data_IF_650648722229
#
_entry.id   IF_650648722229
#
_cell.length_a   1.000
_cell.length_b   1.000
_cell.length_c   1.000
_cell.angle_alpha   90.00
_cell.angle_beta   90.00
_cell.angle_gamma   90.00
#
_symmetry.space_group_name_H-M   'P 1'
#
loop_
_entity.id
_entity.type
_entity.pdbx_description
1 polymer ?
#
# COMPACT_ATOMS: atom_id res chain seq x y z
N UNK A 1 -22.97 74.00 -12.60
CA UNK A 1 -23.59 72.93 -11.60
C UNK A 1 -23.27 72.03 -11.94
N UNK A 2 -22.37 71.17 -11.56
CA UNK A 2 -21.66 69.58 -11.89
C UNK A 2 -21.79 68.46 -10.67
N UNK A 3 -22.72 67.63 -11.35
CA UNK A 3 -22.84 66.54 -10.31
C UNK A 3 -22.16 65.81 -10.78
N UNK A 4 -20.86 65.15 -9.89
CA UNK A 4 -20.11 64.11 -10.36
C UNK A 4 -20.48 62.85 -9.76
N UNK A 5 -20.68 62.22 -10.69
CA UNK A 5 -21.70 60.78 -10.16
C UNK A 5 -19.89 59.90 -10.31
N UNK A 6 -19.94 59.68 -8.60
CA UNK A 6 -18.54 58.73 -8.18
C UNK A 6 -19.36 57.02 -8.38
N UNK A 7 -18.55 56.72 -9.41
CA UNK A 7 -19.09 55.03 -10.08
C UNK A 7 -18.33 54.63 -8.80
N UNK A 8 -19.21 53.48 -7.95
CA UNK A 8 -18.31 52.84 -6.87
C UNK A 8 -18.39 51.20 -7.50
N UNK A 9 -17.36 51.33 -8.03
CA UNK A 9 -16.37 49.89 -8.59
C UNK A 9 -16.36 48.61 -6.97
N UNK A 10 -17.52 47.83 -7.12
CA UNK A 10 -17.21 47.30 -5.98
C UNK A 10 -16.51 45.61 -6.99
N UNK A 11 -15.40 46.01 -6.64
CA UNK A 11 -14.50 44.30 -6.57
C UNK A 11 -14.90 43.87 -6.13
N UNK A 12 -15.86 42.98 -6.33
CA UNK A 12 -16.13 41.32 -5.88
C UNK A 12 -14.94 40.49 -6.10
N UNK A 13 -13.86 40.31 -5.25
CA UNK A 13 -12.90 39.40 -5.11
C UNK A 13 -13.26 38.30 -4.81
N UNK A 14 -13.55 37.39 -5.75
CA UNK A 14 -14.00 35.92 -5.45
C UNK A 14 -12.73 35.33 -5.32
N UNK A 15 -12.62 35.10 -3.70
CA UNK A 15 -11.36 34.35 -3.08
C UNK A 15 -12.53 32.66 -3.22
N UNK A 16 -11.42 32.36 -5.08
CA UNK A 16 -11.54 30.64 -5.42
C UNK A 16 -10.46 30.07 -3.71
N UNK A 17 -11.47 29.67 -3.16
CA UNK A 17 -10.55 28.58 -2.23
C UNK A 17 -10.53 27.25 -3.33
N UNK A 18 -9.50 27.50 -4.18
CA UNK A 18 -8.98 26.71 -4.87
C UNK A 18 -9.16 24.88 -3.61
N UNK A 19 -9.91 23.60 -3.74
CA UNK A 19 -9.48 22.95 -2.75
C UNK A 19 -8.13 22.34 -3.02
N UNK A 20 -7.24 22.46 -2.04
CA UNK A 20 -5.88 22.15 -1.65
C UNK A 20 -6.08 20.65 -1.82
N UNK A 21 -5.86 20.09 -3.39
CA UNK A 21 -5.53 18.61 -3.67
C UNK A 21 -4.48 18.27 -2.43
N UNK A 22 -4.61 17.99 -1.43
CA UNK A 22 -3.52 17.74 -0.29
C UNK A 22 -2.31 16.28 -1.47
N UNK A 23 -1.53 16.92 -2.03
CA UNK A 23 -1.17 15.82 -3.08
C UNK A 23 -0.54 14.68 -2.16
N UNK A 24 -1.01 13.30 -2.28
CA UNK A 24 -0.85 12.29 -2.26
C UNK A 24 0.52 11.75 -1.95
N UNK A 25 1.19 12.23 -0.84
CA UNK A 25 2.73 12.11 -1.07
C UNK A 25 3.31 11.00 -0.84
N UNK A 26 3.39 10.16 -1.94
CA UNK A 26 3.98 8.61 -2.18
C UNK A 26 4.71 8.79 -0.97
N UNK A 27 5.29 7.72 -0.38
CA UNK A 27 6.04 7.70 0.85
C UNK A 27 7.33 7.08 -0.26
N UNK A 28 8.67 7.80 0.30
CA UNK A 28 9.59 7.72 0.28
C UNK A 28 10.83 7.14 0.70
N UNK A 29 10.40 6.00 1.43
CA UNK A 29 11.25 5.36 2.17
C UNK A 29 11.24 3.90 1.66
N UNK A 30 12.42 2.59 1.02
CA UNK A 30 12.20 1.53 1.18
C UNK A 30 13.35 0.71 1.87
N UNK A 31 13.41 -0.50 1.85
CA UNK A 31 14.52 -1.26 2.53
C UNK A 31 15.40 -2.10 1.37
N UNK A 32 16.26 -1.63 1.63
CA UNK A 32 17.57 -2.49 0.86
C UNK A 32 18.28 -3.80 1.19
N UNK A 33 17.85 -4.11 2.63
CA UNK A 33 17.65 -5.64 2.73
C UNK A 33 16.71 -6.22 3.77
N UNK A 34 16.36 -7.36 3.42
CA UNK A 34 15.69 -8.19 3.89
C UNK A 34 15.14 -8.13 5.64
N UNK A 35 14.37 -7.91 6.19
CA UNK A 35 14.25 -7.49 7.71
C UNK A 35 13.05 -8.79 8.43
N UNK A 36 13.89 -9.53 9.07
CA UNK A 36 12.73 -10.42 10.14
C UNK A 36 12.64 -9.68 11.66
N UNK A 37 11.61 -9.71 12.40
CA UNK A 37 11.47 -9.05 13.75
C UNK A 37 10.00 -9.91 14.37
N UNK A 38 11.11 -10.40 15.20
CA UNK A 38 9.90 -11.34 16.26
C UNK A 38 10.47 -10.39 17.69
N UNK A 39 9.70 -10.98 18.71
CA UNK A 39 9.60 -10.58 19.93
C UNK A 39 10.85 -10.03 20.91
N UNK A 40 11.87 -11.06 20.61
CA UNK A 40 13.32 -10.44 21.05
C UNK A 40 14.21 -10.23 20.18
N UNK A 41 14.27 -10.67 18.83
CA UNK A 41 15.47 -10.45 18.07
C UNK A 41 14.89 -9.74 16.26
N UNK A 42 15.90 -8.79 16.15
CA UNK A 42 15.69 -8.32 14.81
C UNK A 42 16.88 -9.16 14.08
N UNK A 43 16.58 -9.34 12.57
CA UNK A 43 17.51 -9.96 11.83
C UNK A 43 17.28 -9.14 10.30
N UNK A 44 18.61 -8.49 10.04
CA UNK A 44 18.96 -7.93 8.77
C UNK A 44 19.19 -8.92 7.75
N UNK A 45 18.93 -9.43 6.56
CA UNK A 45 18.85 -10.38 5.82
C UNK A 45 19.51 -9.74 4.48
N UNK A 46 20.69 -10.42 3.76
CA UNK A 46 21.25 -10.02 2.37
C UNK A 46 21.21 -11.43 1.85
N UNK A 47 20.27 -11.74 0.42
CA UNK A 47 20.46 -13.09 0.34
C UNK A 47 19.89 -14.31 0.82
N UNK A 48 18.98 -14.15 1.99
CA UNK A 48 19.01 -14.85 2.87
C UNK A 48 19.73 -15.21 3.80
N UNK A 49 21.06 -14.75 3.90
CA UNK A 49 21.69 -14.50 4.75
C UNK A 49 21.83 -13.29 5.88
N UNK A 50 22.00 -13.84 7.08
CA UNK A 50 21.58 -12.61 8.35
C UNK A 50 23.20 -12.14 7.81
N UNK A 51 23.02 -10.89 7.89
CA UNK A 51 24.73 -9.47 7.99
C UNK A 51 24.40 -8.88 9.03
N UNK A 52 23.11 -9.03 9.76
CA UNK A 52 23.19 -7.79 11.17
C UNK A 52 22.23 -8.68 12.10
N UNK A 53 22.12 -8.34 13.41
CA UNK A 53 21.15 -9.12 14.14
C UNK A 53 21.67 -8.34 15.26
N UNK A 54 20.40 -7.93 16.15
CA UNK A 54 19.76 -7.08 17.33
C UNK A 54 19.22 -7.73 18.13
N UNK A 55 19.92 -8.67 19.84
CA UNK A 55 18.96 -8.90 20.57
C UNK A 55 18.89 -8.11 21.95
N UNK A 56 17.21 -8.87 22.08
CA UNK A 56 16.91 -8.39 23.32
C UNK A 56 17.21 -6.62 23.52
N UNK A 57 17.09 -5.85 22.12
CA UNK A 57 17.11 -4.58 21.84
C UNK A 57 18.33 -4.03 22.20
N UNK A 58 19.17 -4.73 22.62
CA UNK A 58 20.79 -3.93 22.92
C UNK A 58 22.04 -4.71 22.82
N UNK A 59 21.75 -6.23 22.44
CA UNK A 59 22.98 -6.45 21.75
C UNK A 59 22.69 -7.04 20.07
N UNK A 60 23.90 -6.22 19.93
CA UNK A 60 24.24 -5.52 18.18
C UNK A 60 25.28 -7.16 17.78
N UNK A 61 24.87 -7.75 16.50
CA UNK A 61 25.56 -8.60 15.60
C UNK A 61 26.31 -8.11 14.68
N UNK A 62 27.28 -8.20 14.22
CA UNK A 62 27.75 -7.73 12.71
C UNK A 62 27.98 -9.25 11.99
N UNK A 63 28.16 -9.19 10.99
CA UNK A 63 28.55 -10.28 10.32
C UNK A 63 28.95 -12.12 11.25
N UNK A 64 27.62 -12.50 13.04
CA UNK A 64 27.96 -12.73 13.37
C UNK A 64 28.83 -12.10 14.58
N UNK A 65 29.48 -11.98 15.08
CA UNK A 65 30.49 -11.33 15.63
C UNK A 65 29.97 -10.02 16.53
N UNK A 66 29.70 -10.42 18.03
CA UNK A 66 29.21 -9.27 18.90
C UNK A 66 29.89 -8.11 19.10
N UNK A 67 29.32 -6.95 18.86
CA UNK A 67 29.99 -5.63 18.87
C UNK A 67 30.24 -4.90 20.04
N UNK A 68 30.87 -4.71 20.58
CA UNK A 68 31.07 -4.33 22.02
C UNK A 68 30.90 -2.59 21.82
N UNK A 69 29.85 -2.32 22.53
CA UNK A 69 29.19 -0.95 22.50
C UNK A 69 29.36 -0.32 23.54
N UNK A 70 29.34 1.11 23.50
CA UNK A 70 29.60 2.16 24.53
C UNK A 70 27.93 2.02 24.96
N UNK A 71 27.90 3.33 26.14
CA UNK A 71 26.42 3.19 26.77
C UNK A 71 25.13 4.22 26.03
N UNK A 72 25.68 4.98 25.14
CA UNK A 72 25.54 5.83 24.51
C UNK A 72 25.33 4.73 22.84
N UNK A 73 26.16 4.44 22.43
CA UNK A 73 25.69 3.10 21.13
C UNK A 73 24.47 2.30 21.96
N UNK A 74 24.62 1.66 22.98
CA UNK A 74 23.32 0.98 23.15
C UNK A 74 22.30 1.53 23.25
N UNK A 75 22.05 2.89 23.80
CA UNK A 75 21.23 3.84 23.76
C UNK A 75 20.41 3.91 22.24
N UNK A 76 21.37 4.06 21.21
CA UNK A 76 20.69 4.38 20.19
C UNK A 76 20.61 3.20 19.49
N UNK A 77 21.13 1.46 20.21
CA UNK A 77 20.49 0.47 18.73
C UNK A 77 19.22 0.31 19.50
N UNK A 78 18.90 0.34 21.16
CA UNK A 78 17.63 0.08 21.43
C UNK A 78 16.75 1.04 21.19
N UNK A 79 16.91 2.38 20.46
CA UNK A 79 15.99 3.13 20.47
C UNK A 79 15.34 2.57 18.89
N UNK A 80 16.34 2.09 17.91
CA UNK A 80 16.19 1.84 16.79
C UNK A 80 15.94 0.58 16.76
N UNK A 81 15.74 -0.61 17.29
CA UNK A 81 15.39 -1.83 17.67
C UNK A 81 13.67 -1.63 18.20
N UNK A 82 13.96 -0.35 19.06
CA UNK A 82 11.97 -0.27 19.69
C UNK A 82 11.45 0.50 18.86
N UNK A 83 11.84 0.82 17.69
CA UNK A 83 11.00 1.49 16.74
C UNK A 83 10.34 0.60 15.68
N UNK A 84 11.92 -0.62 15.38
CA UNK A 84 11.51 -1.53 14.63
C UNK A 84 10.67 -2.46 14.98
N UNK A 85 10.77 -2.60 16.00
CA UNK A 85 9.56 -3.61 16.98
C UNK A 85 8.05 -3.32 16.60
N UNK A 86 7.95 -1.90 16.52
CA UNK A 86 7.05 -1.22 16.68
C UNK A 86 6.10 -1.12 16.01
N UNK A 87 7.04 -0.66 14.48
CA UNK A 87 6.03 -0.24 13.21
C UNK A 87 6.37 -1.74 12.42
N UNK A 88 7.64 -2.22 11.95
CA UNK A 88 7.17 -3.59 11.17
C UNK A 88 6.62 -4.49 11.07
N UNK A 89 6.01 -5.24 12.33
CA UNK A 89 4.72 -5.67 12.50
C UNK A 89 3.48 -5.22 11.82
N UNK A 90 3.50 -3.97 12.54
CA UNK A 90 2.21 -3.17 11.61
C UNK A 90 1.94 -3.02 10.79
N UNK A 91 2.90 -2.70 9.92
CA UNK A 91 3.20 -2.34 8.49
C UNK A 91 2.95 -3.86 7.57
N UNK A 92 3.52 -4.43 8.15
CA UNK A 92 3.23 -5.90 7.67
C UNK A 92 1.36 -6.08 7.65
N UNK A 93 0.54 -6.02 8.86
CA UNK A 93 -0.16 -6.33 8.95
C UNK A 93 -1.24 -5.53 8.19
N UNK A 94 -1.24 -4.03 8.00
CA UNK A 94 -1.72 -2.78 7.25
C UNK A 94 -1.78 -3.37 5.75
N UNK A 95 -0.27 -4.08 5.57
CA UNK A 95 0.01 -4.13 4.22
C UNK A 95 -1.14 -5.27 3.41
N UNK A 96 -0.78 -6.68 4.53
CA UNK A 96 -1.51 -7.59 4.54
C UNK A 96 -3.47 -7.20 4.30
N UNK A 97 -4.10 -6.43 4.88
CA UNK A 97 -5.40 -5.93 5.46
C UNK A 97 -5.99 -5.09 3.61
N UNK A 98 -4.63 -4.42 4.00
CA UNK A 98 -5.12 -3.61 2.12
C UNK A 98 -5.37 -4.52 1.01
N UNK A 99 -4.42 -5.54 0.69
CA UNK A 99 -4.28 -6.54 -0.21
C UNK A 99 -6.11 -7.23 -0.18
N UNK A 100 -6.29 -7.56 0.76
CA UNK A 100 -7.33 -8.10 0.77
C UNK A 100 -8.73 -7.81 0.89
N UNK A 101 -8.26 -6.21 1.63
CA UNK A 101 -9.23 -5.48 1.04
C UNK A 101 -9.67 -5.15 -0.67
N UNK A 102 -8.67 -4.51 -1.16
CA UNK A 102 -8.72 -4.19 -2.31
C UNK A 102 -8.96 -5.53 -3.45
N UNK A 103 -8.82 -6.93 -3.00
CA UNK A 103 -9.06 -7.79 -3.75
C UNK A 103 -11.09 -8.08 -3.63
N UNK A 104 -11.22 -8.07 -2.44
CA UNK A 104 -12.69 -8.55 -1.78
C UNK A 104 -13.46 -7.23 -2.47
N UNK A 105 -12.59 -5.82 -2.93
CA UNK A 105 -13.60 -4.71 -3.46
C UNK A 105 -13.89 -5.32 -4.96
N UNK A 106 -12.62 -5.46 -5.69
CA UNK A 106 -12.39 -6.33 -7.11
C UNK A 106 -13.93 -7.16 -6.97
N UNK A 107 -13.92 -8.33 -5.68
CA UNK A 107 -14.30 -9.66 -6.47
C UNK A 107 -15.88 -9.47 -6.59
N UNK A 108 -16.10 -8.03 -5.60
CA UNK A 108 -17.37 -7.64 -5.06
C UNK A 108 -18.08 -6.93 -6.11
N UNK A 109 -17.15 -6.23 -7.08
CA UNK A 109 -17.78 -5.09 -8.26
C UNK A 109 -18.12 -6.02 -9.26
N UNK A 110 -17.09 -7.27 -9.54
CA UNK A 110 -17.02 -8.39 -10.59
C UNK A 110 -18.18 -9.05 -10.91
N UNK A 111 -18.57 -9.39 -8.97
CA UNK A 111 -19.73 -10.37 -9.44
C UNK A 111 -20.67 -9.82 -9.80
N UNK A 112 -20.91 -8.36 -9.24
CA UNK A 112 -22.20 -7.62 -8.92
C UNK A 112 -22.04 -7.50 -10.96
N UNK A 113 -21.51 -7.40 -11.72
CA UNK A 113 -21.09 -6.84 -13.11
C UNK A 113 -21.63 -8.53 -13.52
N UNK A 114 -21.03 -9.26 -13.90
CA UNK A 114 -20.70 -10.49 -14.40
C UNK A 114 -21.56 -11.51 -13.95
N UNK A 115 -22.00 -11.56 -12.73
CA UNK A 115 -22.56 -13.28 -12.15
C UNK A 115 -21.32 -14.30 -11.75
N UNK A 116 -21.57 -15.29 -10.81
CA UNK A 116 -20.57 -16.14 -10.10
C UNK A 116 -20.48 -17.21 -11.54
N UNK A 117 -21.58 -17.36 -12.38
CA UNK A 117 -21.78 -18.64 -13.41
C UNK A 117 -20.86 -18.35 -14.55
N UNK A 118 -20.17 -17.02 -14.62
CA UNK A 118 -19.60 -16.69 -15.89
C UNK A 118 -17.94 -17.10 -16.09
N UNK A 119 -17.68 -18.04 -16.90
CA UNK A 119 -16.45 -18.19 -17.42
C UNK A 119 -15.26 -17.11 -16.68
N UNK A 120 -15.46 -16.28 -17.01
CA UNK A 120 -14.71 -14.69 -16.81
C UNK A 120 -14.37 -14.43 -15.57
N UNK A 121 -15.59 -14.89 -14.60
CA UNK A 121 -14.95 -15.11 -12.59
C UNK A 121 -14.19 -15.53 -12.76
N UNK A 122 -13.73 -16.82 -13.09
CA UNK A 122 -13.40 -17.80 -12.14
C UNK A 122 -11.34 -17.52 -12.72
N UNK A 123 -11.48 -16.51 -14.01
CA UNK A 123 -10.33 -15.62 -14.45
C UNK A 123 -9.37 -14.84 -13.30
N UNK A 124 -10.83 -14.25 -13.50
CA UNK A 124 -10.35 -12.77 -12.47
C UNK A 124 -10.26 -13.36 -11.00
N UNK A 125 -10.62 -14.06 -10.52
CA UNK A 125 -10.59 -14.88 -9.31
C UNK A 125 -9.14 -15.32 -9.16
N UNK A 126 -8.90 -15.96 -9.93
CA UNK A 126 -7.37 -16.83 -10.33
C UNK A 126 -6.61 -15.60 -10.32
N UNK A 127 -6.46 -14.56 -11.07
CA UNK A 127 -5.68 -13.29 -11.10
C UNK A 127 -5.18 -13.10 -9.67
N UNK A 128 -6.41 -12.62 -8.99
CA UNK A 128 -6.65 -11.98 -7.79
C UNK A 128 -5.55 -12.94 -6.22
N UNK A 129 -6.03 -14.11 -6.71
CA UNK A 129 -5.39 -15.29 -5.48
C UNK A 129 -4.06 -15.15 -5.78
N UNK A 130 -3.48 -14.95 -7.08
CA UNK A 130 -1.91 -14.72 -7.37
C UNK A 130 -1.21 -13.93 -7.12
N UNK A 131 -1.95 -12.27 -7.04
CA UNK A 131 -1.54 -11.15 -6.56
C UNK A 131 -1.57 -10.86 -4.99
N UNK A 132 -2.81 -11.73 -4.28
CA UNK A 132 -2.78 -12.56 -3.19
C UNK A 132 -1.12 -12.93 -2.93
N UNK A 133 -1.47 -14.07 -3.10
CA UNK A 133 -0.08 -14.38 -3.27
C UNK A 133 1.69 -14.56 -2.98
N UNK A 134 1.52 -13.46 -4.15
CA UNK A 134 2.48 -12.50 -4.24
C UNK A 134 3.19 -11.43 -3.19
N UNK A 135 2.17 -10.85 -2.88
CA UNK A 135 2.15 -9.55 -1.89
C UNK A 135 2.77 -10.33 -0.56
N UNK A 136 2.33 -11.61 0.00
CA UNK A 136 2.35 -12.10 1.27
C UNK A 136 3.48 -12.80 1.01
N UNK A 137 4.99 -13.53 0.23
CA UNK A 137 5.90 -13.39 -0.17
C UNK A 137 6.32 -12.65 0.46
N UNK A 138 6.02 -11.23 -0.04
CA UNK A 138 6.81 -10.07 0.21
C UNK A 138 6.72 -9.58 1.65
N UNK A 139 5.68 -9.86 2.18
CA UNK A 139 5.46 -9.44 3.91
C UNK A 139 5.19 -10.62 3.90
N UNK A 140 5.40 -11.64 4.60
CA UNK A 140 5.29 -12.63 5.47
C UNK A 140 4.92 -12.31 7.28
N UNK A 141 4.23 -13.36 7.51
CA UNK A 141 4.16 -13.70 9.28
C UNK A 141 3.75 -14.75 9.34
N UNK A 142 4.24 -15.45 10.42
CA UNK A 142 4.33 -16.85 11.17
C UNK A 142 4.36 -16.52 12.81
N UNK A 143 3.04 -16.40 13.41
CA UNK A 143 3.29 -16.76 14.98
C UNK A 143 3.31 -15.11 15.32
N UNK A 144 4.87 -14.98 15.77
CA UNK A 144 5.51 -13.99 16.13
C UNK A 144 6.36 -13.02 15.36
N UNK A 145 6.74 -13.99 13.86
CA UNK A 145 7.54 -13.63 13.30
C UNK A 145 7.15 -12.59 11.86
N UNK A 146 7.68 -11.88 12.07
CA UNK A 146 7.59 -11.00 10.48
C UNK A 146 8.54 -11.01 9.62
N UNK A 147 8.33 -11.03 8.45
CA UNK A 147 9.09 -10.33 7.54
C UNK A 147 8.64 -9.59 6.15
N UNK A 148 9.73 -8.63 5.83
CA UNK A 148 9.64 -7.69 4.90
C UNK A 148 11.04 -7.89 3.51
N UNK A 149 10.60 -8.15 2.97
CA UNK A 149 11.87 -8.57 1.62
C UNK A 149 12.43 -6.91 1.62
N UNK A 150 13.68 -7.14 0.57
CA UNK A 150 13.93 -5.41 0.27
C UNK A 150 12.87 -5.06 -1.20
N UNK A 151 13.17 -4.22 -0.84
CA UNK A 151 12.31 -2.72 -2.18
C UNK A 151 10.61 -3.41 -2.25
N UNK A 152 10.24 -3.72 -0.70
CA UNK A 152 8.67 -4.30 -0.73
C UNK A 152 8.21 -3.28 -0.48
N UNK A 153 8.66 -1.83 -0.33
CA UNK A 153 7.92 -0.65 -0.11
C UNK A 153 7.47 -0.15 -1.06
N UNK A 154 8.68 0.13 -2.23
CA UNK A 154 8.53 1.04 -3.48
C UNK A 154 7.27 -0.06 -3.85
N UNK A 155 7.26 -1.47 -4.48
CA UNK A 155 6.72 -2.26 -4.93
C UNK A 155 5.13 -2.19 -4.80
N UNK A 156 4.56 -1.74 -3.81
CA UNK A 156 3.20 -1.73 -3.28
C UNK A 156 2.81 -0.46 -4.30
N UNK A 157 3.46 0.51 -4.39
CA UNK A 157 3.19 1.23 -5.19
C UNK A 157 3.36 1.27 -6.49
N UNK A 158 4.24 0.85 -6.87
CA UNK A 158 4.32 -0.11 -8.79
C UNK A 158 3.57 -1.15 -8.89
N UNK A 159 3.31 -2.36 -8.02
CA UNK A 159 2.27 -3.21 -8.29
C UNK A 159 0.97 -2.50 -8.44
N UNK A 160 0.70 -1.39 -8.17
CA UNK A 160 -0.37 -0.91 -8.25
C UNK A 160 -0.70 -0.42 -9.75
N UNK A 161 0.52 0.66 -10.08
CA UNK A 161 0.45 1.11 -11.16
C UNK A 161 0.92 0.62 -12.50
N UNK A 162 2.09 -0.94 -12.49
CA UNK A 162 2.51 -1.55 -13.52
C UNK A 162 2.14 -3.03 -13.47
N UNK A 163 1.90 -3.75 -12.23
CA UNK A 163 1.53 -5.14 -12.39
C UNK A 163 -0.15 -5.47 -12.65
N UNK A 164 -1.21 -4.47 -12.38
CA UNK A 164 -2.13 -4.65 -12.51
C UNK A 164 -2.13 -4.00 -14.08
N UNK A 165 -1.97 -3.32 -15.01
CA UNK A 165 -1.70 -3.38 -15.98
C UNK A 165 -1.33 -4.46 -16.66
N UNK A 166 -0.16 -4.51 -17.07
CA UNK A 166 0.09 -6.20 -17.92
C UNK A 166 0.02 -6.91 -17.42
N UNK A 167 -0.13 -7.61 -16.14
CA UNK A 167 -0.28 -9.01 -15.99
C UNK A 167 -1.95 -9.32 -15.82
N UNK A 168 -2.58 -8.31 -15.28
CA UNK A 168 -4.37 -7.93 -14.95
C UNK A 168 -5.20 -7.39 -15.99
N UNK A 169 -4.26 -6.37 -16.91
CA UNK A 169 -5.22 -5.71 -17.85
C UNK A 169 -5.44 -6.64 -19.12
N UNK A 170 -5.05 -8.07 -19.27
CA UNK A 170 -5.32 -8.90 -19.97
C UNK A 170 -6.46 -9.51 -19.64
N UNK A 171 -6.58 -9.76 -17.81
CA UNK A 171 -7.61 -10.58 -17.58
C UNK A 171 -9.00 -9.58 -17.33
N UNK A 172 -8.33 -8.56 -16.77
CA UNK A 172 -9.03 -7.36 -17.15
C UNK A 172 -9.87 -6.97 -18.04
N UNK A 173 -9.12 -7.50 -19.54
CA UNK A 173 -9.97 -7.00 -21.13
C UNK A 173 -10.38 -8.16 -21.32
N UNK A 174 -10.02 -8.89 -21.33
CA UNK A 174 -10.68 -10.32 -21.33
C UNK A 174 -12.59 -10.39 -20.58
N UNK A 175 -12.05 -9.76 -19.46
CA UNK A 175 -13.09 -9.42 -18.43
C UNK A 175 -13.90 -8.24 -19.02
N UNK A 176 -13.68 -7.44 -19.29
CA UNK A 176 -14.50 -6.10 -20.34
C UNK A 176 -15.20 -6.92 -21.58
N UNK A 177 -14.21 -7.63 -22.20
CA UNK A 177 -14.90 -8.69 -23.27
C UNK A 177 -16.13 -9.44 -23.07
N UNK A 178 -15.80 -10.11 -21.68
CA UNK A 178 -16.86 -10.64 -20.93
C UNK A 178 -18.49 -10.22 -20.67
N UNK A 179 -18.21 -8.70 -19.99
CA UNK A 179 -19.21 -7.79 -19.86
C UNK A 179 -20.14 -7.46 -21.22
N UNK A 180 -18.67 -6.64 -22.05
CA UNK A 180 -19.33 -6.76 -23.88
C UNK A 180 -19.72 -7.93 -24.25
N UNK A 181 -19.57 -8.92 -24.42
CA UNK A 181 -20.47 -10.07 -24.64
C UNK A 181 -21.68 -10.24 -23.46
N UNK A 182 -21.79 -10.34 -22.28
CA UNK A 182 -22.81 -10.31 -21.83
C UNK A 182 -23.89 -9.29 -22.20
N UNK A 183 -23.32 -8.14 -22.17
CA UNK A 183 -24.46 -6.96 -22.54
C UNK A 183 -24.42 -6.80 -24.33
N UNK A 184 -23.60 -7.41 -25.28
CA UNK A 184 -23.59 -7.89 -26.46
C UNK A 184 -24.25 -8.86 -26.72
N UNK A 185 -24.65 -10.23 -26.27
CA UNK A 185 -25.46 -11.19 -26.41
C UNK A 185 -27.26 -10.24 -25.93
N UNK A 186 -26.78 -9.31 -25.71
CA UNK A 186 -28.20 -8.60 -25.76
C UNK A 186 -29.03 -8.46 -26.96
N UNK A 187 -28.07 -8.01 -27.99
CA UNK A 187 -28.28 -7.76 -29.69
C UNK A 187 -29.21 -8.84 -30.22
N UNK A 188 -29.62 -10.11 -29.62
CA UNK A 188 -30.44 -11.14 -29.58
C UNK A 188 -32.16 -10.83 -30.29
N UNK A 189 -32.41 -11.20 -31.39
CA UNK A 189 -34.17 -10.51 -31.09
C UNK A 189 -34.94 -10.61 -30.94
N UNK A 190 -34.82 -11.20 -29.76
CA UNK A 190 -35.74 -10.93 -28.50
C UNK A 190 -35.88 -10.12 -27.47
N UNK A 191 -37.64 -9.17 -27.48
CA UNK A 191 -38.06 -8.56 -26.73
C UNK A 191 -37.60 -8.13 -25.41
N UNK A 192 -36.57 -9.03 -25.12
CA UNK A 192 -36.25 -8.93 -23.01
C UNK A 192 -35.19 -8.10 -22.96
N UNK A 193 -34.48 -7.51 -23.90
CA UNK A 193 -33.25 -6.66 -23.97
C UNK A 193 -33.38 -5.28 -23.26
N UNK A 194 -34.21 -4.35 -23.25
CA UNK A 194 -34.38 -3.59 -22.41
C UNK A 194 -34.49 -3.32 -20.97
N UNK A 195 -35.21 -4.64 -20.79
CA UNK A 195 -36.06 -4.86 -18.89
C UNK A 195 -34.11 -5.76 -18.46
N UNK A 196 -33.60 -6.33 -19.22
CA UNK A 196 -31.97 -7.20 -18.97
C UNK A 196 -30.96 -5.99 -18.67
N UNK A 197 -30.98 -4.31 -19.68
CA UNK A 197 -30.46 -3.53 -19.47
C UNK A 197 -30.63 -2.50 -18.33
N UNK A 198 -32.16 -2.35 -18.10
CA UNK A 198 -32.84 -2.11 -16.60
C UNK A 198 -32.33 -2.54 -15.66
N UNK A 199 -32.51 -3.80 -15.38
CA UNK A 199 -31.95 -5.00 -14.29
C UNK A 199 -30.49 -4.58 -14.24
N UNK A 200 -29.50 -4.52 -14.88
CA UNK A 200 -28.01 -4.30 -15.44
C UNK A 200 -28.16 -3.00 -14.60
N UNK A 201 -28.33 -2.00 -14.92
CA UNK A 201 -28.10 -0.56 -14.73
C UNK A 201 -28.73 -0.19 -12.92
N UNK A 202 -29.64 -1.09 -13.03
CA UNK A 202 -30.36 -0.51 -11.22
C UNK A 202 -29.33 -1.57 -10.16
N UNK A 203 -28.79 -2.78 -10.45
CA UNK A 203 -27.61 -3.06 -9.87
C UNK A 203 -26.33 -2.66 -9.95
N UNK A 204 -25.76 -1.68 -10.90
CA UNK A 204 -25.00 -1.06 -11.01
C UNK A 204 -24.50 0.56 -10.00
N UNK A 205 -26.70 0.60 -10.31
CA UNK A 205 -26.63 2.13 -9.68
C UNK A 205 -26.45 1.93 -7.89
N UNK A 206 -27.36 0.48 -7.32
CA UNK A 206 -27.49 -0.29 -6.08
C UNK A 206 -26.10 -0.44 -5.60
N UNK A 207 -25.03 -0.97 -6.73
CA UNK A 207 -23.88 -1.25 -6.00
C UNK A 207 -22.99 0.01 -6.08
N UNK A 208 -22.78 0.83 -6.98
CA UNK A 208 -22.06 1.73 -6.94
C UNK A 208 -22.19 2.83 -5.90
N UNK A 209 -23.18 3.20 -5.20
CA UNK A 209 -23.84 3.83 -3.91
C UNK A 209 -22.95 2.85 -2.59
N UNK A 210 -23.46 2.11 -1.98
CA UNK A 210 -22.84 0.80 -1.32
C UNK A 210 -21.41 0.66 -1.09
N UNK A 211 -20.77 0.07 -2.31
CA UNK A 211 -19.59 0.48 -2.52
C UNK A 211 -18.96 2.05 -2.13
N UNK A 212 -18.99 2.68 -2.74
CA UNK A 212 -18.77 4.04 -2.89
C UNK A 212 -18.39 4.67 -1.51
N UNK A 213 -19.62 4.44 -0.46
CA UNK A 213 -19.26 4.46 0.92
C UNK A 213 -18.21 3.53 1.75
N UNK A 214 -18.48 2.74 1.77
CA UNK A 214 -17.28 1.61 2.16
C UNK A 214 -15.91 1.69 1.56
N UNK A 215 -15.77 1.43 0.15
CA UNK A 215 -14.45 1.77 -0.49
C UNK A 215 -13.87 2.98 0.60
N UNK A 216 -14.61 4.34 0.47
CA UNK A 216 -13.75 5.92 0.52
C UNK A 216 -13.29 5.33 2.12
N UNK A 217 -14.21 4.83 3.00
CA UNK A 217 -13.94 4.47 4.28
C UNK A 217 -12.99 4.34 4.79
N UNK A 218 -12.87 3.00 4.26
CA UNK A 218 -11.83 1.87 4.25
C UNK A 218 -10.44 2.36 3.75
N UNK A 219 -10.52 2.75 2.39
CA UNK A 219 -9.43 2.91 1.68
C UNK A 219 -8.84 4.70 2.39
N UNK A 220 -9.99 5.20 3.11
CA UNK A 220 -9.05 6.52 3.25
C UNK A 220 -8.13 6.20 5.10
N UNK A 221 -9.16 5.13 5.76
CA UNK A 221 -8.41 4.48 7.48
C UNK A 221 -7.15 3.99 6.61
N UNK A 222 -6.81 3.11 5.59
CA UNK A 222 -5.60 3.02 5.26
C UNK A 222 -4.97 3.58 4.50
N UNK A 223 -5.03 4.67 3.88
CA UNK A 223 -4.02 5.35 3.80
C UNK A 223 -3.58 6.38 5.08
N UNK A 224 -4.55 6.86 6.07
CA UNK A 224 -3.70 7.14 6.44
C UNK A 224 -2.77 6.68 7.31
N UNK A 225 -3.20 5.63 8.00
CA UNK A 225 -2.21 4.84 8.71
C UNK A 225 -0.74 4.55 7.50
N UNK A 226 -0.87 4.40 6.41
CA UNK A 226 0.14 4.03 5.69
C UNK A 226 1.33 5.05 5.51
N UNK A 227 0.56 6.30 5.69
CA UNK A 227 1.52 7.92 5.79
C UNK A 227 1.86 7.86 7.13
N UNK A 228 1.06 7.28 7.93
CA UNK A 228 2.03 7.39 9.38
C UNK A 228 2.44 6.60 10.05
N UNK A 229 2.69 5.30 9.36
CA UNK A 229 4.07 4.34 9.29
C UNK A 229 4.88 4.88 8.22
N UNK A 230 4.96 5.89 7.29
CA UNK A 230 5.94 6.22 5.70
C UNK A 230 6.86 7.41 7.02
N UNK A 231 5.91 7.89 7.65
CA UNK A 231 6.70 9.19 8.68
C UNK A 231 7.18 8.34 10.03
N UNK A 232 7.06 7.19 10.45
CA UNK A 232 7.80 6.51 11.22
C UNK A 232 9.15 5.78 10.91
N UNK A 233 8.94 5.02 9.84
CA UNK A 233 10.27 4.91 8.93
C UNK A 233 11.25 5.96 8.74
N UNK A 234 10.79 7.00 8.12
CA UNK A 234 11.76 8.12 7.76
C UNK A 234 12.71 8.65 9.34
N UNK A 235 11.71 8.61 10.48
CA UNK A 235 12.24 8.93 12.02
C UNK A 235 13.35 7.92 12.19
N UNK A 236 13.30 6.63 11.91
CA UNK A 236 13.76 5.01 11.88
C UNK A 236 15.20 5.54 10.85
N UNK A 237 15.05 5.96 9.74
CA UNK A 237 15.93 6.28 8.99
C UNK A 237 17.18 7.25 10.02
N UNK A 238 16.40 8.48 10.30
CA UNK A 238 17.06 8.98 10.63
C UNK A 238 18.28 8.63 12.46
N UNK A 239 17.38 7.81 12.97
CA UNK A 239 18.31 7.21 14.17
C UNK A 239 19.04 5.94 13.39
N UNK A 240 18.87 5.22 12.47
CA UNK A 240 20.09 4.55 11.47
C UNK A 240 21.19 5.17 10.93
N UNK A 241 20.89 6.46 10.51
CA UNK A 241 21.89 7.15 10.37
C UNK A 241 23.02 7.32 11.55
N UNK A 242 22.61 7.97 12.10
CA UNK A 242 23.13 7.59 13.61
C UNK A 242 24.10 6.60 13.79
N UNK A 243 23.42 6.09 14.22
CA UNK A 243 24.34 4.49 14.31
C UNK A 243 25.18 3.64 13.26
N UNK A 244 24.77 4.27 12.14
CA UNK A 244 26.31 4.47 11.22
C UNK A 244 27.16 5.26 11.33
N UNK A 245 26.90 6.43 11.57
CA UNK A 245 27.99 7.65 11.86
C UNK A 245 28.90 7.20 13.38
N UNK A 246 27.96 6.15 13.98
CA UNK A 246 28.89 6.42 15.55
C UNK A 246 29.45 4.78 15.75
N UNK A 247 28.71 3.45 15.32
CA UNK A 247 29.14 2.31 15.44
C UNK A 247 29.60 2.24 14.06
N UNK A 248 31.39 1.70 13.97
CA UNK A 248 31.81 1.89 12.49
C UNK A 248 31.44 0.48 11.98
N UNK A 249 30.89 -0.54 12.93
CA UNK A 249 30.76 -1.84 12.57
C UNK A 249 29.86 -2.11 11.01
N UNK A 250 28.50 -1.04 12.39
CA UNK A 250 27.35 -0.55 11.49
C UNK A 250 27.27 0.01 10.40
N UNK A 251 28.45 1.08 9.81
CA UNK A 251 28.69 2.15 8.95
C UNK A 251 28.07 1.42 7.60
N UNK A 252 28.60 0.34 6.83
CA UNK A 252 28.30 -0.34 5.43
C UNK A 252 26.76 -0.60 5.47
N UNK A 253 25.95 -0.63 6.47
CA UNK A 253 24.27 -1.17 6.93
C UNK A 253 23.77 0.13 6.33
N UNK A 254 23.26 0.25 5.48
CA UNK A 254 22.03 1.05 4.80
C UNK A 254 21.08 0.36 4.70
N UNK A 255 19.93 0.25 5.81
CA UNK A 255 19.09 -0.95 5.87
C UNK A 255 18.20 0.04 5.22
N UNK A 256 17.24 1.15 5.73
CA UNK A 256 16.23 1.94 5.18
C UNK A 256 17.04 2.99 4.25
N UNK A 257 16.58 3.11 3.02
CA UNK A 257 16.62 4.12 2.06
C UNK A 257 15.32 4.94 1.43
N UNK A 258 15.88 6.29 1.22
CA UNK A 258 15.01 7.32 0.64
C UNK A 258 14.98 7.11 -0.82
N UNK A 259 14.19 6.56 -1.30
CA UNK A 259 14.05 6.71 -3.04
C UNK A 259 13.17 7.86 -3.62
N UNK A 260 13.99 7.95 -4.81
CA UNK A 260 13.96 9.54 -5.51
C UNK A 260 12.26 9.53 -5.94
#
# INVERSE_FOLDING_TARGET
MHISVFAIFCVIAAVYSTPSVASDKKCKIDLSYGLVVNKNQIRVLEESRTVAQINYREQLFIGGRQVNLSRDEISLVREYAKGLHYVVPKMIVLASEGVDFAIDTIDQVYLGIVGSDHDSYEKVHKAMKRARNEIRENFRYASDHYFVAPGSLEQVDDFVDQQIEEQYGAAISTSLGGILTAIGGLNSADGNTQDRMRALSKRLEAMSVQLEQEVEDRAGTLRDKARWYCSKMEQLNLIEEKLRATVKQFEPLNIIIETQ
#
